data_IF_604553652215
#
_entry.id   IF_604553652215
#
_cell.length_a   1.000
_cell.length_b   1.000
_cell.length_c   1.000
_cell.angle_alpha   90.00
_cell.angle_beta   90.00
_cell.angle_gamma   90.00
#
_symmetry.space_group_name_H-M   'P 1'
#
loop_
_entity.id
_entity.type
_entity.pdbx_description
1 polymer ?
#
# COMPACT_ATOMS: atom_id res chain seq x y z
N UNK A 1 3.37 5.64 -3.58
CA UNK A 1 4.70 5.84 -3.97
C UNK A 1 5.44 5.63 -4.94
N UNK A 2 5.76 7.14 -5.61
CA UNK A 2 5.78 7.23 -6.77
C UNK A 2 7.56 6.73 -7.43
N UNK A 3 8.07 6.75 -8.45
CA UNK A 3 9.03 6.89 -9.21
C UNK A 3 9.93 8.01 -9.11
N UNK A 4 11.04 7.80 -8.41
CA UNK A 4 12.08 8.90 -8.65
C UNK A 4 11.95 9.75 -7.29
N UNK A 5 13.04 10.81 -6.92
CA UNK A 5 13.45 11.10 -5.76
C UNK A 5 13.33 12.83 -5.98
N UNK A 6 13.17 13.58 -4.89
CA UNK A 6 13.20 15.04 -4.85
C UNK A 6 12.04 15.70 -6.15
N UNK A 7 12.48 16.59 -6.87
CA UNK A 7 11.41 17.63 -7.63
C UNK A 7 11.08 16.40 -8.45
N UNK A 8 11.27 15.41 -9.55
CA UNK A 8 10.48 14.63 -10.22
C UNK A 8 9.29 13.75 -9.42
N UNK A 9 9.82 12.96 -8.48
CA UNK A 9 8.98 12.56 -7.89
C UNK A 9 8.19 13.08 -7.21
N UNK A 10 8.15 14.21 -6.35
CA UNK A 10 7.50 15.39 -6.26
C UNK A 10 6.14 15.43 -7.05
N UNK A 11 6.71 15.84 -8.66
CA UNK A 11 5.54 16.11 -9.81
C UNK A 11 4.75 15.06 -9.68
N UNK A 12 5.36 13.89 -10.22
CA UNK A 12 4.92 12.28 -9.95
C UNK A 12 3.86 12.49 -8.56
N UNK A 13 3.98 12.74 -7.22
CA UNK A 13 3.24 12.66 -6.32
C UNK A 13 2.17 13.91 -6.16
N UNK A 14 2.71 14.90 -7.05
CA UNK A 14 1.02 15.93 -7.50
C UNK A 14 0.26 15.37 -8.57
N UNK A 15 0.78 14.78 -9.72
CA UNK A 15 0.11 14.72 -10.21
C UNK A 15 -1.14 13.51 -9.78
N UNK A 16 -0.59 12.55 -9.49
CA UNK A 16 -1.29 11.01 -8.67
C UNK A 16 -2.38 12.00 -7.87
N UNK A 17 -1.88 12.73 -7.00
CA UNK A 17 -3.24 13.23 -5.71
C UNK A 17 -3.96 13.75 -6.51
N UNK A 18 -3.66 15.03 -7.87
CA UNK A 18 -4.70 15.64 -8.48
C UNK A 18 -5.95 14.61 -9.18
N UNK A 19 -5.13 13.83 -10.16
CA UNK A 19 -5.44 12.98 -10.48
C UNK A 19 -7.22 11.75 -9.43
N UNK A 20 -6.79 11.71 -8.50
CA UNK A 20 -6.84 10.77 -7.48
C UNK A 20 -8.41 11.73 -6.67
N UNK A 21 -8.09 12.83 -6.72
CA UNK A 21 -8.84 13.67 -6.28
C UNK A 21 -10.35 14.15 -7.30
N UNK A 22 -9.85 14.01 -8.18
CA UNK A 22 -11.26 14.68 -9.32
C UNK A 22 -11.76 13.03 -9.44
N UNK A 23 -10.75 11.81 -9.37
CA UNK A 23 -11.97 10.58 -9.44
C UNK A 23 -12.90 10.57 -7.82
N UNK A 24 -12.19 10.90 -6.48
CA UNK A 24 -12.90 10.76 -5.13
C UNK A 24 -14.34 11.55 -5.36
N UNK A 25 -14.18 12.71 -6.35
CA UNK A 25 -15.27 13.77 -6.04
C UNK A 25 -16.36 13.70 -7.59
N UNK A 26 -16.18 12.75 -8.22
CA UNK A 26 -17.29 12.18 -8.93
C UNK A 26 -18.48 11.42 -8.16
N UNK A 27 -19.73 11.99 -8.13
CA UNK A 27 -20.77 11.70 -8.02
C UNK A 27 -21.17 10.07 -7.86
N UNK A 28 -20.33 8.85 -8.08
CA UNK A 28 -20.39 7.80 -7.73
C UNK A 28 -18.85 7.24 -7.45
N UNK A 29 -18.37 7.14 -6.11
CA UNK A 29 -16.98 6.33 -6.18
C UNK A 29 -17.03 5.21 -6.99
N UNK A 30 -15.89 4.81 -8.03
CA UNK A 30 -16.03 3.89 -8.62
C UNK A 30 -15.07 2.42 -7.57
N UNK A 31 -14.77 1.36 -7.98
CA UNK A 31 -14.11 0.44 -7.33
C UNK A 31 -13.00 0.91 -7.86
N UNK A 32 -12.20 0.25 -6.47
CA UNK A 32 -10.45 0.79 -6.84
C UNK A 32 -9.85 0.10 -7.65
N UNK A 33 -10.06 -1.33 -8.42
CA UNK A 33 -9.24 -1.23 -9.16
C UNK A 33 -9.93 -0.80 -10.56
N UNK A 34 -10.80 -0.15 -10.63
CA UNK A 34 -11.29 1.02 -11.90
C UNK A 34 -10.58 1.86 -12.02
N UNK A 35 -10.42 2.78 -10.68
CA UNK A 35 -9.97 3.81 -10.34
C UNK A 35 -8.53 3.85 -10.57
N UNK A 36 -7.72 2.27 -10.04
CA UNK A 36 -6.10 2.41 -10.51
C UNK A 36 -6.50 1.98 -12.43
N UNK A 37 -7.00 1.96 -12.79
CA UNK A 37 -7.15 1.63 -14.31
C UNK A 37 -7.49 2.63 -15.05
N UNK A 38 -8.36 3.68 -14.44
CA UNK A 38 -8.18 5.29 -14.78
C UNK A 38 -7.27 6.08 -14.65
N UNK A 39 -6.19 5.67 -13.63
CA UNK A 39 -5.23 6.84 -12.81
C UNK A 39 -3.91 6.26 -14.32
N UNK A 40 -4.21 4.92 -14.24
CA UNK A 40 -2.95 4.77 -15.54
C UNK A 40 -3.21 5.08 -16.85
N UNK A 41 -4.41 5.17 -16.95
CA UNK A 41 -4.49 5.81 -18.56
C UNK A 41 -3.79 7.20 -18.61
N UNK A 42 -4.85 7.72 -17.71
CA UNK A 42 -4.42 9.28 -17.42
C UNK A 42 -3.20 9.56 -17.02
N UNK A 43 -1.84 8.86 -16.23
CA UNK A 43 -0.72 8.71 -16.22
C UNK A 43 -0.22 8.70 -17.34
N UNK A 44 -0.42 7.60 -18.11
CA UNK A 44 0.21 7.20 -19.61
C UNK A 44 0.24 8.37 -20.15
N UNK A 45 -0.81 8.70 -20.38
CA UNK A 45 -1.34 9.73 -21.14
C UNK A 45 -0.70 10.90 -21.43
N UNK A 46 -0.39 11.76 -19.68
CA UNK A 46 -0.06 13.09 -19.49
C UNK A 46 1.46 13.00 -19.65
N UNK A 47 2.37 11.58 -19.33
CA UNK A 47 3.44 11.47 -19.78
C UNK A 47 3.91 10.93 -21.28
N UNK A 48 3.07 11.04 -21.79
CA UNK A 48 3.27 10.92 -23.33
C UNK A 48 4.09 9.52 -23.37
N UNK A 49 3.83 8.41 -22.29
CA UNK A 49 4.30 7.33 -22.78
C UNK A 49 4.09 6.33 -23.99
N UNK A 50 4.44 6.17 -24.48
CA UNK A 50 4.03 5.47 -25.99
C UNK A 50 5.01 4.06 -26.17
N UNK A 51 6.24 3.82 -25.99
CA UNK A 51 6.65 2.79 -25.91
C UNK A 51 7.94 1.99 -24.96
N UNK A 52 8.17 0.96 -24.93
CA UNK A 52 8.82 0.16 -23.55
C UNK A 52 9.83 0.58 -23.85
N UNK A 53 10.51 0.94 -25.12
CA UNK A 53 11.73 1.43 -25.11
C UNK A 53 12.76 2.34 -25.03
N UNK A 54 11.22 3.50 -24.60
CA UNK A 54 11.73 4.88 -24.29
C UNK A 54 11.98 4.45 -22.56
N UNK A 55 13.30 5.43 -21.90
CA UNK A 55 14.04 5.18 -20.54
C UNK A 55 12.65 6.14 -19.36
N UNK A 56 11.29 5.97 -20.01
CA UNK A 56 10.17 7.09 -19.12
C UNK A 56 9.46 5.74 -18.83
N UNK A 57 10.12 5.73 -17.90
CA UNK A 57 8.38 4.15 -17.09
C UNK A 57 7.80 5.13 -15.91
N UNK A 58 8.13 6.42 -15.87
CA UNK A 58 7.77 6.68 -14.75
C UNK A 58 5.84 6.61 -14.58
N UNK A 59 6.17 6.39 -12.78
CA UNK A 59 4.42 5.76 -12.25
C UNK A 59 4.92 6.07 -11.02
N UNK A 60 3.87 5.13 -10.34
CA UNK A 60 3.55 4.59 -9.13
C UNK A 60 3.43 3.12 -8.52
N UNK A 61 3.54 3.10 -7.64
CA UNK A 61 2.98 2.17 -6.63
C UNK A 61 1.81 2.21 -5.72
N UNK A 62 0.75 1.99 -5.72
CA UNK A 62 -0.19 2.33 -4.71
C UNK A 62 -1.31 1.37 -4.51
N UNK A 63 -1.41 1.34 -3.12
CA UNK A 63 -2.78 0.43 -2.23
C UNK A 63 -3.83 1.47 -2.39
N UNK A 64 -5.38 0.79 -2.93
CA UNK A 64 -6.30 2.11 -3.13
C UNK A 64 -7.35 1.22 -2.48
N UNK A 65 -7.97 1.84 -1.50
CA UNK A 65 -9.11 0.99 -0.42
C UNK A 65 -10.37 2.01 -0.51
N UNK A 66 -11.31 1.36 -0.22
CA UNK A 66 -12.75 1.99 -0.70
C UNK A 66 -13.53 1.41 0.97
N UNK A 67 -13.77 2.07 1.84
CA UNK A 67 -15.18 1.10 2.73
C UNK A 67 -16.28 1.90 2.98
N UNK A 68 -17.10 1.24 2.84
CA UNK A 68 -18.42 1.34 3.34
C UNK A 68 -18.87 1.18 4.73
N UNK A 69 -18.57 2.17 5.33
CA UNK A 69 -19.12 2.08 6.64
C UNK A 69 -20.79 1.37 7.25
N UNK A 70 -21.13 1.67 6.24
CA UNK A 70 -22.98 1.35 6.18
C UNK A 70 -22.53 -0.29 6.58
N UNK A 71 -22.21 -0.96 5.36
CA UNK A 71 -21.88 -2.13 5.17
C UNK A 71 -20.81 -3.59 5.71
N UNK A 72 -19.78 -2.26 6.29
CA UNK A 72 -18.61 -2.75 6.45
C UNK A 72 -17.83 -3.64 5.54
N UNK A 73 -18.23 -3.31 4.19
CA UNK A 73 -17.14 -3.47 3.21
C UNK A 73 -16.05 -2.77 2.40
N UNK A 74 -14.91 -3.59 2.65
CA UNK A 74 -13.69 -2.89 2.23
C UNK A 74 -13.22 -3.53 1.12
N UNK A 75 -13.25 -2.84 -0.13
CA UNK A 75 -12.69 -2.98 -1.20
C UNK A 75 -11.13 -2.43 -1.26
N UNK A 76 -10.38 -3.10 -1.74
CA UNK A 76 -8.84 -3.22 -2.28
C UNK A 76 -8.41 -3.66 -3.82
N UNK A 77 -7.84 -2.82 -4.04
CA UNK A 77 -7.08 -2.86 -5.48
C UNK A 77 -5.62 -2.38 -5.16
N UNK A 78 -4.24 -3.62 -5.34
CA UNK A 78 -3.07 -2.72 -5.39
C UNK A 78 -2.14 -3.16 -6.46
N UNK A 79 -1.79 -1.62 -7.20
CA UNK A 79 -0.36 -1.63 -7.80
C UNK A 79 1.01 -2.09 -6.72
N UNK A 80 0.97 -2.87 -7.27
CA UNK A 80 2.52 -3.87 -6.43
C UNK A 80 2.52 -3.69 -4.64
N UNK A 81 1.74 -2.74 -4.03
CA UNK A 81 1.64 -2.17 -2.72
C UNK A 81 0.44 -3.16 -1.98
N UNK A 82 1.03 -4.54 -1.07
CA UNK A 82 0.16 -4.90 -0.28
C UNK A 82 -0.75 -4.31 1.08
N UNK A 83 -1.34 -5.02 1.46
CA UNK A 83 -2.22 -4.01 2.90
C UNK A 83 -2.02 -5.54 3.58
N UNK A 84 -1.84 -5.04 4.68
CA UNK A 84 -2.30 -6.08 5.83
C UNK A 84 -3.91 -5.74 6.86
N UNK A 85 -4.30 -7.02 6.78
CA UNK A 85 -5.42 -6.41 7.89
C UNK A 85 -5.50 -7.45 9.07
N UNK A 86 -5.85 -6.71 10.20
CA UNK A 86 -5.78 -7.46 11.62
C UNK A 86 -7.49 -7.67 11.59
N UNK A 87 -7.78 -9.06 11.34
CA UNK A 87 -9.12 -9.11 12.10
C UNK A 87 -9.71 -10.13 12.82
N UNK A 88 -10.45 -10.06 13.44
CA UNK A 88 -11.39 -10.93 14.69
C UNK A 88 -11.85 -12.06 13.69
N UNK A 89 -12.66 -11.99 13.00
CA UNK A 89 -12.81 -12.33 11.82
C UNK A 89 -12.38 -13.42 10.72
N UNK A 90 -12.85 -14.82 11.25
CA UNK A 90 -11.99 -15.35 9.44
C UNK A 90 -12.44 -14.91 8.35
N UNK A 91 -10.92 -14.43 7.67
CA UNK A 91 -11.64 -14.44 6.28
C UNK A 91 -10.91 -15.67 5.29
N UNK A 92 -12.23 -16.06 4.22
CA UNK A 92 -11.61 -17.11 3.51
C UNK A 92 -10.53 -16.77 2.61
N UNK A 93 -9.06 -17.87 2.92
CA UNK A 93 -8.05 -17.71 2.22
C UNK A 93 -8.65 -17.58 0.52
N UNK A 94 -7.40 -17.22 -0.14
CA UNK A 94 -7.03 -17.17 -1.69
C UNK A 94 -6.40 -16.90 -1.96
N UNK A 95 -6.12 -17.01 -3.30
CA UNK A 95 -4.53 -16.85 -4.06
C UNK A 95 -4.35 -15.29 -4.08
N UNK A 96 -4.81 -14.64 -3.32
CA UNK A 96 -4.87 -12.95 -3.40
C UNK A 96 -4.80 -12.78 -2.33
N UNK A 97 -5.42 -13.88 -1.08
CA UNK A 97 -5.22 -13.49 0.64
C UNK A 97 -5.06 -14.56 1.09
N UNK A 98 -3.72 -13.88 2.06
CA UNK A 98 -2.80 -14.87 2.56
C UNK A 98 -2.97 -14.92 4.26
N UNK A 99 -3.55 -15.90 4.55
CA UNK A 99 -3.81 -15.86 6.06
C UNK A 99 -2.25 -15.75 6.75
N UNK A 100 -2.23 -15.31 7.85
CA UNK A 100 -0.77 -15.17 8.67
C UNK A 100 -1.58 -15.90 10.09
N UNK A 101 -0.69 -15.84 11.18
CA UNK A 101 -1.12 -16.02 12.65
C UNK A 101 -1.77 -15.33 13.28
N UNK A 102 -2.84 -15.85 14.56
CA UNK A 102 -3.44 -14.24 15.01
C UNK A 102 -3.95 -13.44 14.56
N UNK A 103 -4.86 -13.60 13.36
CA UNK A 103 -6.03 -12.97 12.70
C UNK A 103 -5.39 -12.04 11.62
N UNK A 104 -3.95 -11.94 11.55
CA UNK A 104 -3.33 -11.29 10.10
C UNK A 104 -3.77 -11.82 8.68
N UNK A 105 -3.62 -11.12 8.25
CA UNK A 105 -4.24 -11.49 6.54
C UNK A 105 -3.51 -10.66 5.86
N UNK A 106 -2.57 -11.07 4.91
CA UNK A 106 -2.25 -10.18 3.52
C UNK A 106 -3.30 -9.94 2.18
N UNK A 107 -3.50 -8.73 1.59
CA UNK A 107 -3.79 -8.92 0.80
C UNK A 107 -2.85 -8.60 -0.68
N UNK A 108 -2.75 -9.43 -0.97
CA UNK A 108 -1.85 -9.47 -2.12
C UNK A 108 -1.96 -8.40 -3.84
N UNK A 109 -1.23 -7.28 -4.05
CA UNK A 109 -1.78 -6.25 -5.31
C UNK A 109 -1.41 -7.16 -6.27
N UNK A 110 -1.86 -6.42 -7.31
CA UNK A 110 -1.42 -7.14 -8.57
C UNK A 110 0.14 -6.74 -8.94
N UNK A 111 1.05 -7.31 -9.50
CA UNK A 111 2.28 -7.55 -10.03
C UNK A 111 2.59 -6.36 -11.03
N UNK A 112 2.13 -5.28 -10.91
CA UNK A 112 2.50 -4.02 -11.98
C UNK A 112 2.11 -2.84 -11.32
N UNK A 113 2.94 -1.95 -11.88
CA UNK A 113 2.96 -0.06 -11.40
C UNK A 113 1.24 0.05 -11.58
N UNK A 114 0.92 1.53 -11.49
CA UNK A 114 0.51 2.18 -12.09
C UNK A 114 1.23 3.21 -13.30
N UNK A 115 1.38 2.39 -14.18
CA UNK A 115 2.58 3.53 -15.82
C UNK A 115 1.93 2.61 -16.73
N UNK A 116 3.28 2.91 -17.69
CA UNK A 116 3.19 1.50 -18.93
C UNK A 116 4.45 0.68 -18.23
N UNK A 117 3.58 -0.60 -18.75
CA UNK A 117 4.63 -1.96 -18.60
C UNK A 117 4.33 -2.81 -19.40
N UNK A 118 5.05 -3.40 -19.60
CA UNK A 118 5.62 -4.96 -20.02
C UNK A 118 3.81 -5.28 -20.62
N UNK A 119 3.62 -5.83 -18.79
CA UNK A 119 2.13 -6.42 -19.10
C UNK A 119 0.82 -5.71 -18.43
N UNK A 120 -0.21 -5.01 -19.48
CA UNK A 120 -0.76 -3.80 -18.98
C UNK A 120 -2.34 -4.59 -18.61
N UNK A 121 -2.23 -5.77 -18.21
CA UNK A 121 -3.34 -6.46 -17.92
C UNK A 121 -4.32 -5.21 -16.53
N UNK A 122 -5.28 -5.91 -16.81
CA UNK A 122 -6.70 -5.22 -15.68
C UNK A 122 -6.41 -4.90 -13.82
N UNK A 123 -6.66 -4.07 -13.17
CA UNK A 123 -6.41 -4.30 -11.82
C UNK A 123 -7.43 -5.33 -11.42
N UNK A 124 -7.23 -6.08 -10.70
CA UNK A 124 -7.65 -7.22 -9.86
C UNK A 124 -8.47 -6.21 -8.61
N UNK A 125 -9.72 -6.55 -8.03
CA UNK A 125 -10.04 -6.17 -7.07
C UNK A 125 -10.50 -7.31 -5.75
N UNK A 126 -9.86 -7.01 -4.66
CA UNK A 126 -10.11 -7.86 -3.41
C UNK A 126 -11.44 -7.49 -2.48
N UNK A 127 -12.60 -8.07 -2.30
CA UNK A 127 -13.67 -7.46 -1.45
C UNK A 127 -13.62 -8.21 -0.21
N UNK A 128 -13.72 -7.86 1.23
CA UNK A 128 -13.69 -8.64 2.32
C UNK A 128 -14.71 -7.26 3.01
N UNK A 129 -15.73 -8.51 3.98
CA UNK A 129 -16.14 -7.67 5.05
C UNK A 129 -15.64 -7.86 6.65
N UNK A 130 -15.53 -6.39 7.05
CA UNK A 130 -15.03 -5.98 8.01
C UNK A 130 -15.79 -5.72 9.24
N UNK A 131 -15.22 -6.13 10.64
CA UNK A 131 -15.98 -6.11 11.68
C UNK A 131 -15.66 -4.40 12.48
N UNK A 132 -16.47 -3.92 13.52
CA UNK A 132 -16.18 -3.06 14.33
C UNK A 132 -14.68 -4.05 14.85
N UNK A 133 -13.87 -2.93 15.14
CA UNK A 133 -12.40 -3.01 15.71
C UNK A 133 -11.70 -3.72 14.97
N UNK A 134 -11.66 -4.61 14.13
CA UNK A 134 -10.46 -4.65 12.72
C UNK A 134 -10.11 -3.75 12.64
N UNK A 135 -8.50 -3.90 12.06
CA UNK A 135 -7.64 -3.03 11.32
C UNK A 135 -6.89 -3.06 10.26
N UNK A 136 -6.85 -2.02 8.91
CA UNK A 136 -6.10 -2.06 7.93
C UNK A 136 -5.02 -1.60 8.14
N UNK A 137 -3.57 -1.92 7.55
CA UNK A 137 -2.47 -1.35 7.65
C UNK A 137 -2.04 -1.09 6.25
N UNK A 138 -1.45 0.11 5.80
CA UNK A 138 -0.99 0.24 4.08
C UNK A 138 0.17 0.88 4.67
N UNK A 139 1.26 0.51 3.78
CA UNK A 139 2.43 0.98 3.87
C UNK A 139 3.02 1.00 2.43
N UNK A 140 4.39 1.49 2.14
CA UNK A 140 4.83 1.62 1.14
C UNK A 140 6.47 0.68 1.34
N UNK A 141 6.87 0.16 -0.02
CA UNK A 141 8.25 -0.76 0.15
C UNK A 141 9.23 -0.41 1.11
N UNK A 142 9.85 1.03 1.36
CA UNK A 142 10.77 1.64 1.89
C UNK A 142 10.63 1.13 3.27
N UNK A 143 9.91 0.68 4.03
CA UNK A 143 9.99 0.22 5.58
C UNK A 143 10.36 -0.87 5.51
N UNK A 144 9.79 -2.20 4.32
CA UNK A 144 10.38 -2.93 4.77
C UNK A 144 12.14 -3.54 3.62
N UNK A 145 12.17 -2.52 2.80
CA UNK A 145 13.17 -2.60 2.05
C UNK A 145 14.42 -1.85 2.83
N UNK A 146 14.27 -0.79 3.91
CA UNK A 146 15.42 -0.31 4.52
C UNK A 146 16.30 -1.20 5.30
N UNK A 147 17.70 -1.39 4.66
CA UNK A 147 18.57 -2.04 5.21
C UNK A 147 19.15 -1.77 6.69
N UNK A 148 19.96 -2.14 6.67
CA UNK A 148 20.25 -2.11 8.39
C UNK A 148 21.03 -3.50 8.84
N UNK A 149 20.53 -3.50 10.17
CA UNK A 149 21.00 -4.86 11.43
C UNK A 149 22.34 -5.11 11.11
N UNK A 150 22.73 -5.88 12.15
CA UNK A 150 24.16 -6.37 12.12
C UNK A 150 25.03 -7.08 10.79
N UNK A 151 24.10 -7.30 9.71
CA UNK A 151 24.68 -7.83 8.43
C UNK A 151 23.98 -6.71 7.18
N UNK A 152 23.87 -5.74 7.71
CA UNK A 152 23.06 -5.07 6.67
C UNK A 152 21.78 -5.41 5.65
N UNK A 153 20.91 -5.59 5.77
CA UNK A 153 19.86 -6.76 5.20
C UNK A 153 18.63 -5.57 5.17
N UNK A 154 17.68 -5.67 4.07
CA UNK A 154 16.65 -5.58 4.04
C UNK A 154 15.68 -5.89 5.57
N UNK A 155 14.97 -5.09 6.15
CA UNK A 155 14.12 -5.57 6.97
C UNK A 155 13.45 -6.51 6.79
N UNK A 156 12.62 -6.38 5.78
CA UNK A 156 11.86 -7.56 4.88
C UNK A 156 10.40 -7.72 5.70
N UNK A 157 9.36 -8.23 4.13
CA UNK A 157 8.19 -8.48 4.41
C UNK A 157 7.82 -9.29 6.00
N UNK A 158 8.56 -10.46 6.05
CA UNK A 158 7.99 -11.45 6.93
C UNK A 158 8.77 -10.65 9.05
N UNK A 159 10.03 -10.07 8.55
CA UNK A 159 9.98 -9.18 9.91
C UNK A 159 8.76 -8.34 10.09
N UNK A 160 8.30 -7.26 9.09
CA UNK A 160 7.32 -6.73 9.16
C UNK A 160 6.08 -6.43 9.43
N UNK A 161 5.37 -7.65 9.16
CA UNK A 161 4.34 -8.72 9.35
C UNK A 161 4.40 -9.09 11.08
N UNK A 162 5.67 -9.66 11.80
CA UNK A 162 6.01 -10.24 12.79
C UNK A 162 5.80 -8.75 14.04
N UNK A 163 6.08 -7.56 13.24
CA UNK A 163 6.26 -6.49 14.28
C UNK A 163 4.72 -6.43 14.24
N UNK A 164 3.45 -6.60 12.85
CA UNK A 164 2.22 -5.36 13.00
C UNK A 164 2.01 -6.67 13.96
N UNK A 165 2.03 -8.44 14.14
CA UNK A 165 1.24 -8.84 14.53
C UNK A 165 1.43 -8.38 16.51
N UNK A 166 2.65 -8.07 16.80
CA UNK A 166 3.58 -7.92 18.07
C UNK A 166 2.71 -6.39 18.63
N UNK A 167 2.67 -5.89 17.95
CA UNK A 167 1.66 -4.78 18.04
C UNK A 167 -0.30 -4.09 17.89
N UNK A 168 -0.85 -5.10 17.40
CA UNK A 168 -1.78 -5.12 16.65
C UNK A 168 -2.85 -4.68 17.71
N UNK A 169 -2.58 -4.81 19.10
CA UNK A 169 -3.30 -5.28 20.16
C UNK A 169 -3.25 -3.91 21.36
N UNK A 170 -1.92 -2.93 20.68
CA UNK A 170 -1.73 -1.54 21.53
C UNK A 170 -2.24 -0.45 20.72
N UNK A 171 -2.73 0.56 21.18
CA UNK A 171 -3.18 1.48 20.60
C UNK A 171 -2.41 2.02 19.68
N UNK A 172 -2.84 2.79 18.39
CA UNK A 172 -2.79 3.19 17.38
C UNK A 172 -0.74 4.34 17.50
N UNK A 173 -1.31 4.65 18.66
CA UNK A 173 -0.49 6.22 19.40
C UNK A 173 1.05 5.28 19.78
N UNK A 174 0.91 4.13 20.86
CA UNK A 174 1.57 3.38 20.94
C UNK A 174 2.37 2.10 19.95
N UNK A 175 1.71 2.04 18.86
CA UNK A 175 2.02 1.24 17.54
C UNK A 175 3.13 2.16 16.93
N UNK A 176 2.68 3.26 16.62
CA UNK A 176 3.50 4.25 15.93
C UNK A 176 4.90 4.47 16.65
N UNK A 177 5.09 4.70 17.91
CA UNK A 177 5.79 4.66 18.27
C UNK A 177 6.92 3.38 18.09
N UNK A 178 6.19 2.11 18.39
CA UNK A 178 7.75 1.16 18.39
C UNK A 178 7.66 0.99 16.65
N UNK A 179 6.96 1.07 16.43
CA UNK A 179 7.44 0.91 14.49
C UNK A 179 7.90 1.74 14.01
N UNK A 180 8.10 3.54 14.23
CA UNK A 180 9.09 4.23 14.32
C UNK A 180 10.37 3.98 15.10
N UNK A 181 10.86 3.07 16.15
CA UNK A 181 11.57 2.96 17.16
C UNK A 181 12.39 1.88 16.95
N UNK A 182 11.39 0.68 15.72
CA UNK A 182 12.35 -0.58 15.23
C UNK A 182 12.74 -0.22 13.90
N UNK A 183 12.21 0.69 13.39
CA UNK A 183 12.90 0.95 12.00
C UNK A 183 14.31 1.65 12.10
N UNK A 184 13.97 2.82 13.19
CA UNK A 184 14.80 3.92 13.55
C UNK A 184 16.46 2.25 14.07
N UNK A 185 15.78 2.17 14.78
CA UNK A 185 17.14 1.25 15.28
C UNK A 185 17.20 0.01 14.33
N UNK A 186 17.00 -0.56 13.70
CA UNK A 186 17.21 -1.57 12.65
C UNK A 186 18.36 -0.50 11.54
N UNK A 187 17.86 0.36 10.93
CA UNK A 187 18.88 1.30 9.96
C UNK A 187 20.23 1.86 11.03
N UNK A 188 20.15 2.14 12.37
CA UNK A 188 21.10 2.75 13.10
C UNK A 188 21.70 3.60 12.38
N UNK A 189 23.13 3.46 12.76
CA UNK A 189 23.81 5.09 12.95
C UNK A 189 24.77 4.90 11.43
N UNK A 190 24.66 3.98 10.78
CA UNK A 190 25.50 3.60 9.82
C UNK A 190 24.31 3.78 8.14
N UNK A 191 23.57 2.95 8.30
CA UNK A 191 22.75 2.88 7.00
C UNK A 191 22.08 4.29 6.98
N UNK A 192 21.71 4.46 5.45
CA UNK A 192 20.79 5.67 5.28
C UNK A 192 19.25 5.24 4.92
N UNK A 193 18.66 6.39 5.13
CA UNK A 193 16.94 5.90 4.29
C UNK A 193 17.04 6.33 2.59
N UNK A 194 16.87 5.52 2.29
CA UNK A 194 17.06 4.86 0.90
C UNK A 194 15.76 5.38 -0.53
N UNK A 195 14.46 5.29 0.81
CA UNK A 195 13.16 5.45 -0.03
C UNK A 195 12.10 5.68 0.80
N UNK A 196 11.27 6.38 0.63
CA UNK A 196 10.04 7.00 1.73
C UNK A 196 9.52 6.04 2.28
N UNK A 197 9.53 6.11 3.52
CA UNK A 197 8.95 5.74 4.71
C UNK A 197 8.16 5.83 4.85
N UNK A 198 6.36 5.71 4.46
CA UNK A 198 5.02 5.11 4.80
C UNK A 198 4.22 4.31 5.85
N UNK A 199 3.73 4.00 6.81
CA UNK A 199 2.79 3.69 7.78
C UNK A 199 1.53 4.50 8.09
N UNK A 200 0.24 3.44 7.77
CA UNK A 200 -1.23 3.97 7.69
C UNK A 200 -1.42 2.98 8.71
N UNK A 201 -2.04 3.22 9.96
CA UNK A 201 -2.88 2.40 10.52
C UNK A 201 -4.43 2.66 10.49
N UNK A 202 -5.54 1.88 9.63
CA UNK A 202 -6.78 2.57 10.63
C UNK A 202 -7.89 1.69 11.30
N UNK A 203 -8.34 1.91 11.91
CA UNK A 203 -9.20 1.02 12.76
C UNK A 203 -11.06 1.21 12.60
N UNK A 204 -11.06 0.49 12.22
CA UNK A 204 -13.10 0.48 12.09
C UNK A 204 -13.57 0.92 13.26
N UNK A 205 -14.51 1.61 13.48
CA UNK A 205 -14.72 2.40 15.01
C UNK A 205 -15.86 1.33 15.43
N UNK A 206 -15.84 0.83 16.59
CA UNK A 206 -16.52 0.46 17.09
C UNK A 206 -18.18 0.62 17.33
N UNK A 207 -19.17 -0.37 17.60
CA UNK A 207 -20.51 0.89 17.88
C UNK A 207 -20.35 0.67 19.19
#
# INVERSE_FOLDING_TARGET
DCTGHGVPGGFMSMLGVSMLNDMATADSIQSPSLMLQSLRHNIVTALGQTSFDEDNHDGMDIALCTFDTKSGILNYAGANLPIIINSKSEIPPSDRIQPYQDGLYELKPDRMPVALYDKMDSFSEIRIKLSPGDAVYLFTDGYVDQFGGPKSKKFGHDAFRALISSVKNLSFSEQKQIIWSTIERWKGETENQTDDILVMGLKLPGK
#
